data_IF_002496920813
#
_entry.id   IF_002496920813
#
_cell.length_a   1.000
_cell.length_b   1.000
_cell.length_c   1.000
_cell.angle_alpha   90.00
_cell.angle_beta   90.00
_cell.angle_gamma   90.00
#
_symmetry.space_group_name_H-M   'P 1'
#
loop_
_entity.id
_entity.type
_entity.pdbx_description
1 polymer ?
#
# COMPACT_ATOMS: atom_id res chain seq x y z
N UNK A 1 -9.62 3.56 17.38
CA UNK A 1 -10.04 2.68 16.03
C UNK A 1 -9.35 3.74 14.57
N UNK A 2 -8.18 3.14 14.07
CA UNK A 2 -7.81 3.84 12.96
C UNK A 2 -8.55 3.79 11.64
N UNK A 3 -9.05 4.59 11.27
CA UNK A 3 -10.00 4.71 10.06
C UNK A 3 -9.02 5.15 8.64
N UNK A 4 -8.61 4.01 7.91
CA UNK A 4 -7.94 3.87 6.55
C UNK A 4 -9.19 4.18 5.04
N UNK A 5 -9.04 5.51 4.49
CA UNK A 5 -9.31 5.05 3.34
C UNK A 5 -8.78 4.21 2.27
N UNK A 6 -9.38 3.46 1.32
CA UNK A 6 -9.04 2.42 0.34
C UNK A 6 -10.00 2.96 -0.71
N UNK A 7 -9.09 4.38 -1.24
CA UNK A 7 -9.33 4.81 -2.77
C UNK A 7 -8.51 6.31 -2.73
N UNK A 8 -7.49 6.49 -4.22
CA UNK A 8 -6.82 7.46 -3.81
C UNK A 8 -7.13 8.38 -5.77
N UNK A 9 -7.57 9.13 -5.57
CA UNK A 9 -7.65 9.80 -7.48
C UNK A 9 -7.24 11.02 -7.48
N UNK A 10 -6.36 11.76 -8.24
CA UNK A 10 -5.78 12.82 -8.88
C UNK A 10 -7.02 13.94 -8.12
N UNK A 11 -7.80 13.43 -8.50
CA UNK A 11 -9.44 14.02 -8.36
C UNK A 11 -9.40 14.50 -6.47
N UNK A 12 -9.43 13.60 -6.01
CA UNK A 12 -9.68 13.29 -4.30
C UNK A 12 -9.03 14.96 -3.99
N UNK A 13 -7.41 14.02 -4.82
CA UNK A 13 -6.47 15.44 -4.14
C UNK A 13 -6.60 16.90 -4.22
N UNK A 14 -7.30 17.51 -5.80
CA UNK A 14 -7.11 18.66 -6.32
C UNK A 14 -8.61 18.95 -5.93
N UNK A 15 -10.01 18.56 -5.68
CA UNK A 15 -10.70 19.20 -5.44
C UNK A 15 -10.73 19.01 -3.51
N UNK A 16 -9.91 18.74 -2.71
CA UNK A 16 -9.83 18.78 -1.58
C UNK A 16 -10.62 18.14 -0.86
N UNK A 17 -11.26 16.92 -1.29
CA UNK A 17 -11.80 15.97 -0.60
C UNK A 17 -11.31 15.00 0.03
N UNK A 18 -9.87 14.44 -0.17
CA UNK A 18 -9.01 14.33 0.99
C UNK A 18 -9.01 14.53 1.93
N UNK A 19 -8.61 16.16 2.17
CA UNK A 19 -8.37 16.73 3.10
C UNK A 19 -9.37 16.61 3.61
N UNK A 20 -10.83 17.12 3.23
CA UNK A 20 -12.19 17.16 3.95
C UNK A 20 -12.50 15.65 4.52
N UNK A 21 -12.35 14.73 4.29
CA UNK A 21 -12.50 13.01 4.72
C UNK A 21 -11.35 13.09 5.83
N UNK A 22 -10.04 13.61 5.80
CA UNK A 22 -9.18 13.87 7.27
C UNK A 22 -9.83 14.68 8.19
N UNK A 23 -10.54 16.14 8.07
CA UNK A 23 -10.45 16.82 8.84
C UNK A 23 -12.24 16.35 9.47
N UNK A 24 -13.37 15.73 8.67
CA UNK A 24 -14.82 15.57 9.12
C UNK A 24 -14.72 14.53 9.29
N UNK A 25 -14.01 13.02 9.18
CA UNK A 25 -14.51 11.72 8.77
C UNK A 25 -13.26 11.13 9.44
N UNK A 26 -12.39 11.33 10.17
CA UNK A 26 -11.15 11.23 10.94
C UNK A 26 -10.75 9.96 10.18
N UNK A 27 -10.38 10.47 9.20
CA UNK A 27 -9.39 9.36 8.16
C UNK A 27 -7.79 9.40 8.61
N UNK A 28 -7.28 8.60 8.87
CA UNK A 28 -5.71 8.70 9.56
C UNK A 28 -4.94 8.15 8.48
N UNK A 29 -5.26 7.40 7.41
CA UNK A 29 -4.30 6.92 6.67
C UNK A 29 -5.18 6.47 4.86
N UNK A 30 -4.38 6.17 4.01
CA UNK A 30 -4.72 6.27 2.86
C UNK A 30 -4.18 5.20 2.69
N UNK A 31 -4.90 3.90 1.59
CA UNK A 31 -3.95 2.63 0.91
C UNK A 31 -4.62 2.62 -0.48
N UNK A 32 -4.09 2.53 -1.58
CA UNK A 32 -3.76 1.68 -2.71
C UNK A 32 -3.70 0.64 -3.44
N UNK A 33 -4.36 0.34 -4.47
CA UNK A 33 -3.57 -0.78 -5.09
C UNK A 33 -3.62 -0.33 -6.35
N UNK A 34 -3.77 -1.66 -7.44
CA UNK A 34 -3.39 -1.33 -9.05
C UNK A 34 -4.33 -1.22 -9.73
N UNK A 35 -5.33 -1.83 -9.29
CA UNK A 35 -7.34 -1.61 -9.70
C UNK A 35 -7.89 -0.22 -9.19
N UNK A 36 -7.48 0.36 -8.10
CA UNK A 36 -7.75 1.61 -8.03
C UNK A 36 -6.96 2.59 -8.80
N UNK A 37 -6.05 2.80 -8.80
CA UNK A 37 -5.63 3.79 -10.00
C UNK A 37 -5.62 3.45 -11.23
N UNK A 38 -5.91 2.30 -11.89
CA UNK A 38 -6.56 1.99 -12.91
C UNK A 38 -7.71 2.73 -13.37
N UNK A 39 -8.93 2.31 -12.50
CA UNK A 39 -10.37 3.28 -12.42
C UNK A 39 -9.73 4.91 -12.23
N UNK A 40 -9.00 5.09 -11.45
CA UNK A 40 -9.27 6.68 -11.49
C UNK A 40 -8.13 7.04 -12.85
N UNK A 41 -7.29 6.79 -13.56
CA UNK A 41 -6.98 6.93 -14.59
C UNK A 41 -7.84 6.99 -15.44
N UNK A 42 -8.57 6.09 -15.85
CA UNK A 42 -9.39 5.52 -16.72
C UNK A 42 -10.69 6.76 -16.51
N UNK A 43 -10.99 6.89 -15.45
CA UNK A 43 -11.78 7.83 -15.33
C UNK A 43 -11.70 9.49 -15.62
N UNK A 44 -10.21 9.80 -15.75
CA UNK A 44 -9.68 11.01 -15.50
C UNK A 44 -9.22 12.01 -16.83
N UNK A 45 -9.89 12.76 -17.00
CA UNK A 45 -9.18 14.01 -17.62
C UNK A 45 -7.68 14.67 -16.61
N UNK A 46 -8.18 14.44 -16.02
CA UNK A 46 -6.97 15.51 -14.83
C UNK A 46 -5.45 14.61 -14.88
N UNK A 47 -5.38 13.34 -15.96
CA UNK A 47 -4.29 12.37 -16.14
C UNK A 47 -4.01 13.31 -17.59
N UNK A 48 -4.65 13.47 -18.26
CA UNK A 48 -4.22 13.75 -20.01
C UNK A 48 -2.86 14.70 -20.12
N UNK A 49 -3.26 15.61 -19.66
CA UNK A 49 -1.63 16.69 -19.61
C UNK A 49 -0.56 16.27 -18.91
N UNK A 50 -0.01 15.70 -18.22
CA UNK A 50 0.51 14.46 -17.72
C UNK A 50 1.18 13.86 -18.73
N UNK A 51 0.14 12.49 -18.83
CA UNK A 51 0.45 11.74 -19.62
C UNK A 51 0.71 12.58 -21.12
N UNK A 52 0.06 12.77 -21.85
CA UNK A 52 1.07 14.03 -23.20
C UNK A 52 2.08 14.26 -23.02
N UNK A 53 2.63 14.95 -22.04
CA UNK A 53 3.80 15.88 -21.62
C UNK A 53 5.08 14.49 -21.51
N UNK A 54 4.78 13.13 -21.02
CA UNK A 54 5.18 12.42 -20.46
C UNK A 54 5.44 10.92 -22.17
N UNK A 55 3.99 11.39 -22.92
CA UNK A 55 4.56 10.50 -24.02
C UNK A 55 5.51 11.04 -25.36
N UNK A 56 5.39 12.75 -25.10
CA UNK A 56 6.05 13.56 -25.60
C UNK A 56 7.72 13.08 -25.84
N UNK A 57 8.00 12.98 -24.43
CA UNK A 57 9.31 12.18 -24.05
C UNK A 57 9.83 11.45 -24.39
N UNK A 58 8.62 10.49 -24.86
CA UNK A 58 8.69 9.01 -25.36
C UNK A 58 8.97 8.03 -24.41
N UNK A 59 8.17 8.38 -23.51
CA UNK A 59 7.77 7.26 -22.31
C UNK A 59 7.06 6.30 -22.75
N UNK A 60 7.34 4.66 -22.22
CA UNK A 60 6.63 3.64 -22.31
C UNK A 60 5.52 3.42 -21.06
N UNK A 61 4.56 2.74 -21.60
CA UNK A 61 3.46 2.79 -20.52
C UNK A 61 3.70 2.43 -19.02
N UNK A 62 4.71 1.83 -18.79
CA UNK A 62 5.11 1.07 -17.43
C UNK A 62 5.40 2.28 -17.15
N UNK A 63 6.32 3.17 -17.24
CA UNK A 63 6.85 4.53 -17.15
C UNK A 63 5.73 5.60 -16.93
N UNK A 64 4.90 5.73 -17.46
CA UNK A 64 3.73 6.89 -17.40
C UNK A 64 3.07 6.66 -16.13
N UNK A 65 2.42 5.29 -16.07
CA UNK A 65 1.38 4.68 -15.07
C UNK A 65 2.72 4.62 -13.48
N UNK A 66 3.76 4.60 -13.96
CA UNK A 66 4.56 4.79 -12.63
C UNK A 66 4.79 6.43 -12.22
N UNK A 67 5.15 7.45 -13.15
CA UNK A 67 5.21 8.45 -12.67
C UNK A 67 3.74 9.23 -11.76
N UNK A 68 2.06 8.74 -12.94
CA UNK A 68 1.21 8.87 -12.21
C UNK A 68 0.93 8.54 -11.05
N UNK A 69 1.36 8.05 -11.04
CA UNK A 69 0.72 7.33 -9.35
C UNK A 69 1.74 7.48 -8.27
N UNK A 70 3.02 7.61 -8.23
CA UNK A 70 4.13 7.95 -7.51
C UNK A 70 3.76 9.64 -7.15
N UNK A 71 3.57 10.55 -8.09
CA UNK A 71 3.54 11.80 -7.92
C UNK A 71 1.92 11.96 -7.08
N UNK A 72 1.04 11.08 -7.03
CA UNK A 72 -0.08 11.37 -6.67
C UNK A 72 -0.14 10.57 -5.47
N UNK A 73 0.65 9.53 -5.31
CA UNK A 73 0.37 9.41 -3.99
C UNK A 73 1.94 10.45 -2.84
N UNK A 74 2.66 10.81 -3.21
CA UNK A 74 3.41 12.23 -2.86
C UNK A 74 2.22 13.23 -2.77
N UNK A 75 1.60 13.06 -3.51
CA UNK A 75 0.47 14.78 -2.57
C UNK A 75 -0.43 14.11 -1.66
N UNK A 76 -0.74 12.98 -1.73
CA UNK A 76 -1.72 12.39 -0.96
C UNK A 76 -0.68 12.08 0.76
N UNK A 77 0.46 12.30 0.62
CA UNK A 77 1.74 12.23 1.99
C UNK A 77 1.96 13.43 2.34
N UNK A 78 1.53 14.89 1.28
CA UNK A 78 1.41 16.09 2.00
C UNK A 78 0.45 16.74 2.55
N UNK A 79 -0.99 15.84 1.50
CA UNK A 79 -2.06 16.22 2.72
C UNK A 79 -2.31 15.55 4.09
N UNK A 80 -1.48 14.26 4.11
CA UNK A 80 -1.93 13.72 5.12
C UNK A 80 -0.49 13.86 6.59
N UNK A 81 0.38 15.00 5.78
CA UNK A 81 1.71 14.88 6.91
C UNK A 81 1.16 16.16 8.27
N UNK A 82 -0.03 16.59 8.40
CA UNK A 82 -0.19 17.22 9.69
C UNK A 82 -1.09 15.72 10.76
N UNK A 83 -1.47 14.71 10.13
CA UNK A 83 -1.67 13.76 10.60
C UNK A 83 -0.39 13.38 11.58
N UNK A 84 0.23 13.13 10.21
CA UNK A 84 2.20 12.38 11.13
C UNK A 84 2.79 12.77 11.70
N UNK A 85 2.36 14.09 11.68
CA UNK A 85 3.43 14.56 12.70
C UNK A 85 2.67 15.10 13.97
N UNK A 86 1.68 14.88 14.02
CA UNK A 86 0.89 14.69 15.15
C UNK A 86 0.84 13.04 15.79
N UNK A 87 1.01 12.60 15.18
CA UNK A 87 0.56 11.14 15.34
C UNK A 87 1.69 10.43 14.28
N UNK A 88 2.72 9.78 14.07
CA UNK A 88 3.32 9.31 13.28
C UNK A 88 3.23 7.97 13.02
N UNK A 89 2.43 7.09 13.54
CA UNK A 89 2.00 5.86 13.57
C UNK A 89 0.34 5.73 12.38
N UNK A 90 -0.31 7.14 12.13
CA UNK A 90 -1.15 7.73 11.59
C UNK A 90 -0.58 8.58 9.96
N UNK A 91 -1.71 8.54 9.52
CA UNK A 91 -1.24 10.15 8.66
C UNK A 91 0.05 9.30 7.53
N UNK A 92 -0.68 7.91 6.94
CA UNK A 92 0.47 7.12 6.04
C UNK A 92 -0.64 6.90 4.82
N UNK A 93 0.56 7.02 3.96
CA UNK A 93 -0.54 6.78 2.33
C UNK A 93 0.92 5.25 1.79
N UNK A 94 -0.09 4.23 1.57
CA UNK A 94 -0.02 3.43 0.68
C UNK A 94 0.25 3.32 -0.73
N UNK A 95 1.61 2.78 -1.55
CA UNK A 95 1.30 2.60 -2.94
C UNK A 95 2.24 1.05 -3.15
N UNK A 96 1.58 0.17 -4.15
CA UNK A 96 2.05 -1.13 -4.35
C UNK A 96 2.96 -1.66 -5.36
N UNK A 97 3.49 -2.43 -5.07
CA UNK A 97 4.55 -2.93 -6.40
C UNK A 97 3.42 -3.63 -7.18
N UNK A 98 4.22 -3.96 -8.33
CA UNK A 98 3.14 -4.54 -9.58
C UNK A 98 2.93 -5.70 -9.31
N UNK A 99 1.74 -6.11 -9.67
CA UNK A 99 0.97 -7.58 -9.04
C UNK A 99 1.61 -8.61 -10.01
N UNK A 100 2.44 -8.55 -10.74
CA UNK A 100 3.35 -9.57 -11.63
C UNK A 100 4.49 -9.63 -11.11
N UNK A 101 5.12 -8.83 -10.01
CA UNK A 101 6.27 -9.23 -8.80
C UNK A 101 6.08 -9.84 -8.32
N UNK A 102 4.53 -10.47 -8.18
CA UNK A 102 4.01 -11.49 -6.64
C UNK A 102 4.67 -12.88 -6.28
N UNK A 103 5.56 -13.24 -7.46
CA UNK A 103 6.36 -14.39 -7.23
C UNK A 103 7.75 -14.21 -7.43
N UNK A 104 8.57 -13.23 -7.66
CA UNK A 104 9.66 -12.10 -8.02
C UNK A 104 9.89 -11.87 -7.30
N UNK A 105 10.56 -12.39 -6.17
CA UNK A 105 11.25 -11.32 -4.89
C UNK A 105 12.26 -10.35 -5.17
N UNK A 106 13.10 -10.20 -6.09
CA UNK A 106 13.95 -9.44 -6.36
C UNK A 106 14.08 -8.51 -7.38
N UNK A 107 12.56 -8.58 -8.26
CA UNK A 107 11.80 -7.78 -8.92
C UNK A 107 10.82 -6.98 -7.92
N UNK A 108 10.61 -7.67 -7.00
CA UNK A 108 9.64 -6.91 -5.76
C UNK A 108 10.94 -5.89 -4.95
N UNK A 109 11.54 -6.30 -4.90
CA UNK A 109 12.97 -5.80 -3.98
C UNK A 109 13.29 -4.15 -4.48
N UNK A 110 13.60 -4.59 -5.91
CA UNK A 110 14.13 -3.45 -6.76
C UNK A 110 12.61 -2.47 -7.31
N UNK A 111 11.37 -2.58 -7.74
CA UNK A 111 10.13 -2.24 -8.00
C UNK A 111 9.94 -1.36 -5.98
N UNK A 112 10.15 -1.94 -4.86
CA UNK A 112 9.76 -1.28 -3.73
C UNK A 112 10.99 0.03 -3.47
N UNK A 113 12.03 0.11 -3.67
CA UNK A 113 13.34 0.92 -3.64
C UNK A 113 12.72 1.74 -4.88
N UNK A 114 12.23 1.71 -6.14
CA UNK A 114 11.70 2.51 -6.97
C UNK A 114 11.01 3.29 -6.48
N UNK A 115 9.90 2.63 -6.21
CA UNK A 115 9.06 3.61 -5.82
C UNK A 115 8.91 4.45 -3.86
N UNK A 116 9.63 4.17 -3.50
CA UNK A 116 10.09 4.77 -2.17
C UNK A 116 10.91 5.66 -2.65
N UNK A 117 11.93 5.53 -3.42
CA UNK A 117 12.76 6.79 -3.86
C UNK A 117 11.77 7.41 -4.67
N UNK A 118 11.30 7.37 -5.91
CA UNK A 118 10.33 8.06 -6.04
C UNK A 118 9.22 9.02 -5.35
N UNK A 119 8.39 8.82 -4.29
CA UNK A 119 7.64 9.41 -3.43
C UNK A 119 8.35 10.22 -2.94
N UNK A 120 9.39 9.51 -1.89
CA UNK A 120 10.11 10.45 -1.42
C UNK A 120 9.56 11.34 -0.26
N UNK A 121 8.89 10.43 0.54
CA UNK A 121 7.84 11.51 2.23
C UNK A 121 7.96 10.23 2.99
N UNK A 122 7.93 11.00 4.60
CA UNK A 122 8.76 9.80 5.34
C UNK A 122 7.45 8.85 5.43
N UNK A 123 6.17 9.54 5.53
CA UNK A 123 5.21 8.70 5.64
C UNK A 123 4.69 8.01 4.65
N UNK A 124 5.01 7.58 3.70
CA UNK A 124 5.08 6.65 2.66
C UNK A 124 5.05 5.25 3.18
N UNK A 125 3.95 4.41 2.49
CA UNK A 125 4.61 3.00 2.85
C UNK A 125 4.68 2.34 1.64
N UNK A 126 5.45 1.37 1.60
CA UNK A 126 5.42 0.42 0.28
C UNK A 126 4.65 -0.56 0.43
N UNK A 127 3.94 -1.11 -0.51
CA UNK A 127 2.60 -2.37 -0.12
C UNK A 127 3.39 -3.54 -0.78
N UNK A 128 3.51 -4.49 0.05
CA UNK A 128 4.43 -5.57 -0.70
C UNK A 128 3.40 -6.78 -0.39
N UNK A 129 2.64 -7.93 -1.32
CA UNK A 129 1.80 -9.17 -0.67
C UNK A 129 2.60 -10.00 -0.32
N UNK A 130 1.79 -10.50 0.68
CA UNK A 130 2.47 -11.74 1.74
C UNK A 130 2.42 -13.02 1.20
N UNK A 131 3.05 -13.45 -0.30
CA UNK A 131 3.59 -14.25 -0.91
C UNK A 131 4.96 -14.45 -0.20
N UNK A 132 4.90 -16.59 -0.72
CA UNK A 132 6.06 -16.56 -0.28
C UNK A 132 7.61 -16.13 -0.38
N UNK A 133 7.56 -15.56 -1.87
CA UNK A 133 8.80 -14.85 -2.41
C UNK A 133 8.73 -13.17 -1.90
N UNK A 134 7.05 -12.87 -1.45
CA UNK A 134 7.29 -11.18 -0.98
C UNK A 134 8.32 -11.46 0.42
N UNK A 135 8.24 -12.52 1.19
CA UNK A 135 8.59 -12.56 2.42
C UNK A 135 9.60 -11.78 2.67
N UNK A 136 11.08 -12.66 1.53
CA UNK A 136 12.17 -11.67 1.53
C UNK A 136 12.31 -10.42 0.93
N UNK A 137 11.39 -9.74 0.24
CA UNK A 137 11.49 -8.95 -0.35
C UNK A 137 10.72 -7.84 1.06
N UNK A 138 10.03 -8.24 1.85
CA UNK A 138 9.98 -7.20 3.16
C UNK A 138 10.66 -7.20 4.53
N UNK A 139 11.50 -8.04 4.48
CA UNK A 139 12.85 -8.12 5.03
C UNK A 139 14.01 -7.33 4.56
N UNK A 140 13.80 -7.18 3.12
CA UNK A 140 15.01 -6.71 2.79
C UNK A 140 14.63 -4.77 2.47
N UNK A 141 13.42 -4.70 2.21
CA UNK A 141 12.67 -3.53 2.53
C UNK A 141 12.84 -2.39 3.87
N UNK A 142 12.68 -3.26 4.87
CA UNK A 142 13.26 -3.13 5.96
C UNK A 142 14.07 -3.05 6.56
N UNK A 143 14.67 -4.09 6.12
CA UNK A 143 16.41 -3.84 6.67
C UNK A 143 17.06 -2.54 5.31
N UNK A 144 16.82 -1.70 4.96
CA UNK A 144 16.84 -0.49 4.21
C UNK A 144 16.25 1.06 4.95
N UNK A 145 15.29 0.40 5.68
CA UNK A 145 14.73 1.53 6.23
C UNK A 145 13.43 1.91 5.20
N UNK A 146 12.86 1.06 4.60
CA UNK A 146 11.62 1.49 3.58
C UNK A 146 10.75 0.83 4.73
N UNK A 147 9.49 2.02 5.12
CA UNK A 147 8.76 2.05 5.65
C UNK A 147 7.81 0.74 4.81
N UNK A 148 6.64 -0.68 5.38
CA UNK A 148 6.10 -1.33 4.47
C UNK A 148 4.94 -1.77 5.16
N UNK A 149 3.63 -1.76 4.03
CA UNK A 149 1.87 -1.84 4.19
C UNK A 149 2.33 -3.85 3.34
N UNK A 150 2.02 -4.71 4.40
CA UNK A 150 2.07 -6.03 4.17
C UNK A 150 0.62 -6.27 3.30
N UNK A 151 0.17 -6.73 2.63
CA UNK A 151 -0.70 -6.82 2.01
C UNK A 151 -1.26 -8.45 1.53
N UNK A 152 -2.38 -8.98 1.52
CA UNK A 152 -3.10 -10.23 0.86
C UNK A 152 -2.75 -11.57 2.25
N UNK A 153 -3.10 -10.65 3.49
CA UNK A 153 -3.36 -11.56 4.45
C UNK A 153 -4.37 -12.38 4.26
N UNK A 154 -4.33 -13.44 4.38
CA UNK A 154 -5.74 -14.60 4.64
C UNK A 154 -5.62 -15.52 5.94
N UNK A 155 -4.32 -15.42 6.22
CA UNK A 155 -4.14 -16.88 7.57
C UNK A 155 -3.18 -16.17 8.27
N UNK A 156 -3.76 -17.01 9.61
CA UNK A 156 -2.80 -16.90 10.85
C UNK A 156 -1.49 -17.39 10.47
N UNK A 157 -1.12 -18.31 10.41
CA UNK A 157 0.35 -18.89 9.71
C UNK A 157 0.69 -17.85 8.83
N UNK A 158 0.61 -17.43 7.60
CA UNK A 158 1.10 -16.34 6.92
C UNK A 158 0.92 -14.94 7.86
N UNK A 159 0.42 -14.78 9.08
CA UNK A 159 0.34 -13.28 9.57
C UNK A 159 1.67 -13.73 10.84
N UNK A 160 2.10 -14.84 11.45
CA UNK A 160 3.57 -14.66 11.48
C UNK A 160 4.58 -15.08 10.73
N UNK A 161 4.44 -15.79 9.74
CA UNK A 161 5.28 -15.77 8.61
C UNK A 161 6.18 -14.47 8.08
N UNK A 162 5.06 -13.02 8.67
CA UNK A 162 4.80 -11.68 8.55
C UNK A 162 5.72 -11.12 9.00
N UNK A 163 5.19 -11.35 10.52
CA UNK A 163 5.79 -10.82 11.74
C UNK A 163 7.34 -11.05 12.01
N UNK A 164 7.76 -12.61 11.22
CA UNK A 164 8.97 -13.10 11.50
C UNK A 164 10.27 -12.07 10.41
N UNK A 165 9.54 -12.00 8.91
CA UNK A 165 9.94 -11.39 8.39
C UNK A 165 10.08 -9.60 8.55
N UNK A 166 8.79 -9.23 9.12
CA UNK A 166 9.50 -7.75 10.05
C UNK A 166 10.41 -7.40 10.87
N UNK A 167 10.28 -8.32 11.98
CA UNK A 167 11.40 -8.40 13.16
C UNK A 167 12.68 -8.46 12.34
N UNK A 168 12.85 -10.13 11.47
CA UNK A 168 14.35 -9.95 10.81
C UNK A 168 14.85 -8.91 10.27
N UNK A 169 13.91 -7.94 9.36
CA UNK A 169 14.62 -6.71 8.70
C UNK A 169 14.83 -5.59 9.68
N UNK A 170 13.80 -5.62 10.81
CA UNK A 170 14.47 -4.00 11.93
C UNK A 170 15.47 -4.97 12.53
N UNK A 171 16.23 -6.39 12.87
CA UNK A 171 17.55 -6.65 13.38
C UNK A 171 18.27 -6.19 12.13
N UNK A 172 18.03 -6.53 10.98
CA UNK A 172 19.06 -6.26 10.00
C UNK A 172 19.56 -4.54 10.24
N UNK A 173 18.33 -3.84 10.12
CA UNK A 173 18.24 -2.62 10.30
C UNK A 173 18.79 -1.87 11.31
N UNK A 174 18.83 -2.57 12.43
CA UNK A 174 19.17 -2.25 13.76
C UNK A 174 21.14 -2.38 13.56
N UNK A 175 21.23 -3.68 12.56
CA UNK A 175 23.02 -3.75 12.74
C UNK A 175 23.46 -2.99 11.67
N UNK A 176 23.10 -2.41 10.65
CA UNK A 176 23.02 -1.38 9.53
C UNK A 176 23.02 0.22 10.08
N UNK A 177 22.69 -0.01 11.54
CA UNK A 177 22.63 1.46 11.88
C UNK A 177 21.74 2.43 12.28
N UNK A 178 20.60 1.87 11.68
CA UNK A 178 19.29 2.74 10.95
C UNK A 178 18.76 2.91 12.16
N UNK A 179 17.95 4.18 12.34
CA UNK A 179 17.07 4.35 13.29
C UNK A 179 15.65 4.13 13.36
N UNK A 180 15.21 2.87 13.68
CA UNK A 180 14.45 1.85 13.83
C UNK A 180 13.15 2.35 14.22
N UNK A 181 13.09 4.21 15.16
CA UNK A 181 11.87 4.73 15.30
C UNK A 181 10.95 5.14 13.61
N UNK A 182 12.07 5.38 13.05
CA UNK A 182 11.34 5.60 11.61
C UNK A 182 10.87 4.70 10.44
N UNK A 183 10.72 3.36 11.48
CA UNK A 183 10.75 2.57 10.01
C UNK A 183 9.53 1.48 10.74
N UNK A 184 8.51 1.61 9.61
CA UNK A 184 6.84 1.73 10.61
C UNK A 184 6.58 0.44 9.30
N UNK A 185 5.53 -0.46 10.47
CA UNK A 185 4.67 -1.35 8.93
C UNK A 185 3.43 -1.54 9.79
N UNK A 186 2.13 -2.14 8.60
CA UNK A 186 1.14 -2.73 8.93
C UNK A 186 0.73 -3.83 8.02
N UNK A 187 0.16 -4.34 8.52
CA UNK A 187 -0.39 -5.38 8.31
C UNK A 187 -2.01 -5.42 7.53
N UNK A 188 -2.41 -5.74 6.31
CA UNK A 188 -3.94 -5.82 5.63
C UNK A 188 -4.17 -7.28 5.54
N UNK A 189 -4.93 -7.37 6.97
CA UNK A 189 -5.64 -8.83 6.75
C UNK A 189 -6.74 -8.75 6.27
N UNK A 190 -7.26 -9.77 5.57
CA UNK A 190 -8.47 -9.19 4.65
C UNK A 190 -9.52 -10.34 5.15
N UNK A 191 -9.93 -9.93 5.79
CA UNK A 191 -11.27 -10.45 7.11
C UNK A 191 -12.66 -10.26 5.99
N UNK A 192 -12.79 -9.60 5.89
CA UNK A 192 -14.29 -9.27 4.78
C UNK A 192 -14.30 -10.57 3.90
N UNK A 193 -13.09 -10.44 2.92
CA UNK A 193 -12.55 -11.49 1.86
C UNK A 193 -13.01 -13.08 2.56
N UNK A 194 -12.50 -13.28 3.58
CA UNK A 194 -12.53 -14.87 4.02
C UNK A 194 -13.62 -14.79 4.46
N UNK A 195 -14.50 -14.25 5.04
CA UNK A 195 -16.14 -14.33 5.74
C UNK A 195 -16.91 -14.19 4.29
N UNK A 196 -16.79 -13.57 3.33
CA UNK A 196 -17.53 -14.18 1.95
C UNK A 196 -17.53 -15.19 1.04
N UNK A 197 -16.26 -15.59 1.19
CA UNK A 197 -15.70 -16.78 0.92
C UNK A 197 -16.79 -18.30 1.45
N UNK A 198 -16.46 -17.89 3.03
CA UNK A 198 -16.55 -19.06 3.64
C UNK A 198 -17.87 -18.98 4.34
N UNK A 199 -19.01 -17.78 3.91
CA UNK A 199 -20.48 -17.83 3.89
C UNK A 199 -21.06 -18.54 2.63
N UNK A 200 -20.65 -18.13 1.94
CA UNK A 200 -21.13 -18.87 -0.03
C UNK A 200 -20.94 -20.36 0.14
N UNK A 201 -19.75 -20.88 0.73
CA UNK A 201 -19.41 -22.22 1.16
C UNK A 201 -20.49 -22.96 2.16
N UNK A 202 -20.85 -21.88 3.12
CA UNK A 202 -21.90 -22.72 3.89
C UNK A 202 -23.10 -22.60 3.25
N UNK A 203 -23.61 -21.75 2.83
CA UNK A 203 -24.75 -21.71 2.17
C UNK A 203 -24.83 -22.85 0.83
N UNK A 204 -23.80 -22.93 0.22
CA UNK A 204 -23.65 -23.89 -0.81
C UNK A 204 -24.03 -25.55 0.11
N UNK A 205 -23.70 -25.51 1.31
CA UNK A 205 -23.39 -26.70 1.88
C UNK A 205 -25.20 -26.90 2.44
N UNK A 206 -25.99 -25.76 2.97
CA UNK A 206 -26.98 -25.83 3.27
C UNK A 206 -27.95 -26.73 4.36
N UNK A 207 -27.00 -27.00 4.81
CA UNK A 207 -27.42 -27.62 6.34
C UNK A 207 -28.03 -26.81 7.12
N UNK A 208 -28.68 -26.88 8.28
CA UNK A 208 -29.13 -26.25 9.52
C UNK A 208 -27.70 -25.69 10.54
N UNK A 209 -26.80 -26.64 10.37
CA UNK A 209 -25.45 -26.70 11.01
C UNK A 209 -24.64 -25.60 9.85
N UNK A 210 -24.46 -25.64 9.42
CA UNK A 210 -23.60 -24.75 8.34
C UNK A 210 -24.23 -23.19 8.24
N UNK A 211 -25.42 -23.20 8.23
CA UNK A 211 -26.09 -21.98 8.42
C UNK A 211 -26.39 -21.42 9.63
N UNK A 212 -25.92 -22.01 10.76
CA UNK A 212 -26.27 -21.60 12.09
C UNK A 212 -24.84 -21.23 12.14
N UNK A 213 -23.79 -20.97 11.46
CA UNK A 213 -22.19 -20.40 11.62
C UNK A 213 -21.84 -19.05 11.04
#
# INVERSE_FOLDING_TARGET
>A
MSIWLDDLSRERIETGNLAELVKEKSVVGVTTNPTIFAAAIADGERYDDQVARLVEKGENVDRVVFELTTEDVRNACEIMAPVFEETPADGRVSIEVEPDLANDTEGTIASARALWSAVDRPNALIKIPATKEGLPAITAAIAEGISVNVTLIFGIERYREVMDAYLTGLEQARDAGLDLGRIHSVASFFVSRVDTEVDKRLEAIGTDEALAL
#
